data_IF_834655679655
#
_entry.id   IF_834655679655
#
_cell.length_a   1.000
_cell.length_b   1.000
_cell.length_c   1.000
_cell.angle_alpha   90.00
_cell.angle_beta   90.00
_cell.angle_gamma   90.00
#
_symmetry.space_group_name_H-M   'P 1'
#
loop_
_entity.id
_entity.type
_entity.pdbx_description
1 polymer ?
#
# COMPACT_ATOMS: atom_id res chain seq x y z
N UNK A 1 4.56 38.41 -5.72
CA UNK A 1 3.39 37.33 -4.64
C UNK A 1 2.53 37.61 -5.29
N UNK A 2 1.85 36.00 -5.44
CA UNK A 2 0.60 35.62 -6.25
C UNK A 2 1.56 34.03 -6.53
N UNK A 3 1.20 32.97 -6.05
CA UNK A 3 1.57 32.04 -6.74
C UNK A 3 0.21 31.14 -7.16
N UNK A 4 0.33 30.66 -8.14
CA UNK A 4 -0.96 30.08 -9.08
C UNK A 4 -1.23 29.18 -8.59
N UNK A 5 -2.72 28.89 -8.25
CA UNK A 5 -3.51 27.72 -7.98
C UNK A 5 -3.49 27.10 -8.90
N UNK A 6 -2.47 25.57 -8.76
CA UNK A 6 -2.66 24.62 -9.22
C UNK A 6 -4.46 23.91 -10.06
N UNK A 7 -4.97 23.41 -11.11
CA UNK A 7 -5.75 23.10 -11.50
C UNK A 7 -6.05 21.81 -11.16
N UNK A 8 -7.11 21.32 -10.14
CA UNK A 8 -7.73 20.06 -9.79
C UNK A 8 -9.18 20.03 -10.52
N UNK A 9 -9.26 19.26 -11.70
CA UNK A 9 -10.18 19.18 -12.60
C UNK A 9 -10.52 18.04 -12.12
N UNK A 10 -11.76 17.42 -11.64
CA UNK A 10 -12.73 16.29 -11.22
C UNK A 10 -12.65 15.23 -11.59
N UNK A 11 -12.70 14.29 -10.95
CA UNK A 11 -14.09 12.97 -11.30
C UNK A 11 -14.46 12.47 -9.96
N UNK A 12 -15.75 11.92 -9.60
CA UNK A 12 -16.20 11.10 -9.60
C UNK A 12 -16.69 10.81 -7.93
N UNK A 13 -15.22 9.98 -7.50
CA UNK A 13 -15.85 9.59 -5.61
C UNK A 13 -14.46 10.03 -5.11
N UNK A 14 -13.56 11.23 -5.04
CA UNK A 14 -12.82 11.73 -4.59
C UNK A 14 -13.35 12.58 -3.51
N UNK A 15 -14.34 12.75 -3.33
CA UNK A 15 -15.35 13.79 -2.51
C UNK A 15 -15.00 14.00 -0.71
N UNK A 16 -14.83 12.10 -0.82
CA UNK A 16 -14.82 12.05 0.48
C UNK A 16 -13.78 12.02 0.68
N UNK A 17 -12.66 11.43 0.16
CA UNK A 17 -11.09 11.27 0.82
C UNK A 17 -11.09 12.89 0.65
N UNK A 18 -11.16 13.68 -0.18
CA UNK A 18 -10.42 15.18 -0.26
C UNK A 18 -11.38 15.89 1.21
N UNK A 19 -12.46 15.47 1.37
CA UNK A 19 -13.00 16.11 2.67
C UNK A 19 -12.19 15.37 4.38
N UNK A 20 -12.46 14.24 3.71
CA UNK A 20 -11.41 13.74 4.93
C UNK A 20 -10.08 14.45 5.31
N UNK A 21 -9.20 14.53 4.06
CA UNK A 21 -8.40 15.03 4.12
C UNK A 21 -7.73 16.38 4.74
N UNK A 22 -9.04 17.55 4.17
CA UNK A 22 -8.71 18.72 5.03
C UNK A 22 -9.55 18.38 6.34
N UNK A 23 -10.18 17.44 7.01
CA UNK A 23 -10.26 17.61 8.13
C UNK A 23 -9.58 17.17 9.11
N UNK A 24 -8.24 16.13 8.16
CA UNK A 24 -7.44 15.56 9.16
C UNK A 24 -6.40 17.28 9.56
N UNK A 25 -6.52 17.91 8.31
CA UNK A 25 -4.99 19.21 8.35
C UNK A 25 -5.52 20.03 8.96
N UNK A 26 -7.13 20.60 9.51
CA UNK A 26 -7.19 21.54 10.23
C UNK A 26 -7.56 21.07 11.34
N UNK A 27 -7.83 19.69 11.90
CA UNK A 27 -7.52 19.14 13.41
C UNK A 27 -8.68 20.06 14.03
N UNK A 28 -10.11 19.79 13.77
CA UNK A 28 -11.25 20.67 14.14
C UNK A 28 -11.57 19.87 16.07
N UNK A 29 -12.17 20.76 16.99
CA UNK A 29 -12.47 20.81 17.93
C UNK A 29 -14.20 19.26 17.97
N UNK A 30 -13.19 18.10 18.64
CA UNK A 30 -14.29 17.55 18.09
C UNK A 30 -15.10 16.92 19.29
N UNK A 31 -16.82 17.31 18.95
CA UNK A 31 -17.56 17.26 20.65
C UNK A 31 -17.95 15.72 20.99
N UNK A 32 -17.77 15.32 22.46
CA UNK A 32 -17.97 14.01 22.63
C UNK A 32 -19.24 13.27 22.28
N UNK A 33 -20.42 13.43 21.42
CA UNK A 33 -21.48 13.06 21.05
C UNK A 33 -21.29 12.66 19.22
N UNK A 34 -20.32 13.55 18.82
CA UNK A 34 -19.81 13.06 17.22
C UNK A 34 -18.71 12.04 17.34
N UNK A 35 -18.02 12.10 18.37
CA UNK A 35 -16.71 11.35 18.65
C UNK A 35 -17.53 9.79 18.94
N UNK A 36 -18.51 9.64 19.66
CA UNK A 36 -19.41 8.46 19.34
C UNK A 36 -20.03 8.23 18.59
N UNK A 37 -20.78 8.91 17.97
CA UNK A 37 -20.86 8.83 16.06
C UNK A 37 -20.17 8.18 15.17
N UNK A 38 -18.67 8.63 15.65
CA UNK A 38 -17.74 8.21 14.69
C UNK A 38 -17.33 6.98 15.10
N UNK A 39 -17.32 6.39 16.34
CA UNK A 39 -17.15 5.50 17.22
C UNK A 39 -17.70 4.08 16.19
N UNK A 40 -19.19 4.44 16.10
CA UNK A 40 -20.12 3.39 15.69
C UNK A 40 -19.95 2.99 14.31
N UNK A 41 -19.54 4.29 13.45
CA UNK A 41 -19.02 4.19 12.35
C UNK A 41 -17.59 3.24 12.09
N UNK A 42 -16.89 3.57 12.67
CA UNK A 42 -15.32 3.28 12.75
C UNK A 42 -15.69 1.72 13.02
N UNK A 43 -16.71 1.02 14.08
CA UNK A 43 -16.85 -0.50 13.95
C UNK A 43 -17.59 -1.18 12.89
N UNK A 44 -18.37 -0.25 12.62
CA UNK A 44 -19.15 -0.87 11.23
C UNK A 44 -18.25 -1.00 9.92
N UNK A 45 -16.97 0.37 10.09
CA UNK A 45 -15.94 0.01 8.71
C UNK A 45 -14.92 -1.47 8.74
N UNK A 46 -14.90 -1.65 10.20
CA UNK A 46 -14.46 -2.59 10.59
C UNK A 46 -14.71 -3.81 10.42
N UNK A 47 -16.29 -3.97 10.72
CA UNK A 47 -17.02 -5.40 10.33
C UNK A 47 -17.49 -5.44 8.81
N UNK A 48 -17.14 -4.50 7.95
CA UNK A 48 -17.14 -4.72 6.45
C UNK A 48 -15.72 -5.05 6.03
N UNK A 49 -14.07 -4.88 6.01
CA UNK A 49 -13.32 -5.09 6.31
C UNK A 49 -13.19 -6.53 6.36
N UNK A 50 -13.60 -6.98 7.17
CA UNK A 50 -13.60 -8.45 7.49
C UNK A 50 -14.77 -9.49 6.07
N UNK A 51 -14.78 -8.71 5.84
CA UNK A 51 -16.12 -9.39 4.74
C UNK A 51 -15.59 -9.56 3.57
N UNK A 52 -14.60 -8.31 2.92
CA UNK A 52 -14.04 -8.35 1.75
C UNK A 52 -11.93 -7.78 1.95
N UNK A 53 -11.80 -9.03 1.43
CA UNK A 53 -10.08 -8.61 1.94
C UNK A 53 -9.56 -8.50 0.75
N UNK A 54 -9.99 -7.29 -0.21
CA UNK A 54 -8.92 -6.21 -0.76
C UNK A 54 -9.65 -5.00 -1.24
N UNK A 55 -10.84 -4.67 -0.62
CA UNK A 55 -10.85 -2.78 -0.48
C UNK A 55 -9.75 -2.22 0.65
N UNK A 56 -8.65 -1.58 -0.14
CA UNK A 56 -7.60 -0.85 0.59
C UNK A 56 -8.49 0.28 0.64
N UNK A 57 -9.37 0.95 -0.19
CA UNK A 57 -9.93 2.23 0.47
C UNK A 57 -11.28 2.35 1.31
N UNK A 58 -11.76 1.38 1.44
CA UNK A 58 -12.35 1.11 2.74
C UNK A 58 -11.50 1.26 4.30
N UNK A 59 -10.24 0.64 3.96
CA UNK A 59 -9.24 0.48 4.87
C UNK A 59 -8.93 1.92 5.00
N UNK A 60 -8.63 2.40 4.21
CA UNK A 60 -7.98 3.88 4.10
C UNK A 60 -8.76 5.08 5.05
N UNK A 61 -10.11 4.97 4.72
CA UNK A 61 -11.08 5.55 5.10
C UNK A 61 -11.83 5.18 6.29
N UNK A 62 -11.27 3.91 7.29
CA UNK A 62 -11.36 3.73 8.69
C UNK A 62 -9.95 4.58 9.62
N UNK A 63 -8.67 4.64 8.67
CA UNK A 63 -7.73 4.58 9.68
C UNK A 63 -8.12 6.27 9.58
N UNK A 64 -8.53 6.87 8.71
CA UNK A 64 -8.65 7.89 8.48
C UNK A 64 -9.77 9.02 9.91
N UNK A 65 -10.72 7.44 9.75
CA UNK A 65 -11.70 8.29 10.63
C UNK A 65 -11.11 7.82 12.42
N UNK A 66 -10.28 7.39 12.50
CA UNK A 66 -9.42 6.83 13.51
C UNK A 66 -8.54 8.07 13.94
N UNK A 67 -8.07 8.84 12.81
CA UNK A 67 -6.75 9.66 12.88
C UNK A 67 -7.62 11.12 13.17
N UNK A 68 -8.99 11.55 12.74
CA UNK A 68 -9.86 12.99 12.89
C UNK A 68 -10.47 12.71 14.15
N UNK A 69 -10.70 11.29 14.62
CA UNK A 69 -11.66 11.85 15.62
C UNK A 69 -11.10 11.13 17.10
N UNK A 70 -9.35 10.78 16.80
CA UNK A 70 -8.71 10.52 17.86
C UNK A 70 -9.56 9.13 18.69
N UNK A 71 -9.59 8.08 17.64
CA UNK A 71 -10.23 6.46 18.33
C UNK A 71 -9.42 5.76 18.44
N UNK A 72 -7.80 5.59 17.97
CA UNK A 72 -6.28 4.99 17.92
C UNK A 72 -6.51 4.26 19.00
N UNK A 73 -7.13 4.85 20.70
CA UNK A 73 -6.67 3.82 21.51
C UNK A 73 -7.52 3.37 22.32
N UNK A 74 -8.84 2.91 20.83
CA UNK A 74 -10.21 2.28 21.43
C UNK A 74 -9.87 0.75 20.42
N UNK A 75 -8.63 1.08 19.88
CA UNK A 75 -8.64 -0.09 18.79
C UNK A 75 -7.14 -1.37 19.57
N UNK A 76 -6.33 -2.70 19.13
CA UNK A 76 -5.47 -2.98 18.84
C UNK A 76 -4.74 -2.89 18.05
N UNK A 77 -3.52 -1.99 18.67
CA UNK A 77 -2.53 -1.52 18.02
C UNK A 77 -1.99 -2.52 17.20
N UNK A 78 -1.49 -3.96 17.27
CA UNK A 78 -0.78 -4.85 16.08
C UNK A 78 -2.05 -4.59 14.84
N UNK A 79 -3.41 -4.94 15.19
CA UNK A 79 -4.53 -5.13 14.13
C UNK A 79 -4.39 -3.57 13.38
N UNK A 80 -4.32 -2.31 14.01
CA UNK A 80 -4.18 -1.54 13.38
C UNK A 80 -3.26 -0.83 12.54
N UNK A 81 -2.12 -1.81 12.82
CA UNK A 81 -0.68 -1.62 11.93
C UNK A 81 -0.91 -2.86 11.11
N UNK A 82 -1.74 -3.41 11.03
CA UNK A 82 -1.92 -4.50 9.95
C UNK A 82 -2.45 -3.62 8.57
N UNK A 83 -3.77 -2.94 9.56
CA UNK A 83 -4.88 -1.82 8.16
C UNK A 83 -3.88 -1.15 7.82
N UNK A 84 -2.58 -0.55 8.64
CA UNK A 84 -1.79 0.29 7.52
C UNK A 84 -1.10 -0.32 6.74
N UNK A 85 -0.72 -1.42 6.73
CA UNK A 85 0.24 -1.91 5.83
C UNK A 85 -0.68 -2.17 4.92
N UNK A 86 -2.07 -2.56 4.60
CA UNK A 86 -3.12 -2.62 3.69
C UNK A 86 -3.34 -1.52 2.68
N UNK A 87 -3.60 -0.31 3.77
CA UNK A 87 -3.36 1.07 3.02
C UNK A 87 -2.24 1.61 2.61
N UNK A 88 -0.86 0.76 2.63
CA UNK A 88 0.66 1.83 2.59
C UNK A 88 0.87 2.15 0.91
N UNK A 89 -0.08 1.57 0.14
CA UNK A 89 -0.13 1.95 -1.23
C UNK A 89 -0.29 3.16 -1.56
N UNK A 90 -1.92 4.02 -0.86
CA UNK A 90 -2.19 5.15 -0.84
C UNK A 90 -1.26 6.33 -0.16
N UNK A 91 -1.69 7.38 -0.71
CA UNK A 91 -0.67 8.09 -0.46
C UNK A 91 -0.47 9.44 1.01
N UNK A 92 -1.63 8.95 1.36
CA UNK A 92 -2.09 9.49 3.11
C UNK A 92 -1.74 8.58 4.24
N UNK A 93 -1.34 7.48 3.71
CA UNK A 93 -0.48 6.30 4.29
C UNK A 93 0.85 6.97 5.37
N UNK A 94 1.44 7.09 5.07
CA UNK A 94 3.01 7.91 6.03
C UNK A 94 2.19 9.03 6.88
N UNK A 95 1.55 9.87 6.40
CA UNK A 95 0.87 11.03 7.22
C UNK A 95 -0.01 10.11 8.44
N UNK A 96 -1.19 9.43 7.66
CA UNK A 96 -1.82 8.63 9.06
C UNK A 96 -1.17 7.81 9.90
N UNK A 97 0.22 7.54 8.99
CA UNK A 97 1.30 6.37 10.22
C UNK A 97 1.65 7.88 11.14
N UNK A 98 1.91 8.29 10.99
CA UNK A 98 2.15 10.01 11.97
C UNK A 98 1.26 10.03 13.39
N UNK A 99 0.16 10.73 12.82
CA UNK A 99 -1.24 10.81 13.28
C UNK A 99 -1.84 10.14 14.39
N UNK A 100 -1.52 8.99 14.00
CA UNK A 100 -2.31 7.84 14.55
C UNK A 100 -0.89 7.52 16.08
N UNK A 101 0.07 7.78 15.77
CA UNK A 101 1.16 7.34 16.82
C UNK A 101 2.26 6.41 16.35
N UNK A 102 2.03 5.79 15.49
CA UNK A 102 3.15 4.94 15.45
C UNK A 102 4.49 5.24 14.96
N UNK A 103 5.64 6.44 15.18
CA UNK A 103 6.31 6.52 14.72
C UNK A 103 7.58 6.09 15.68
N UNK A 104 7.44 5.18 16.79
CA UNK A 104 8.51 4.85 17.63
C UNK A 104 8.25 3.18 17.12
N UNK A 105 7.17 2.77 15.81
CA UNK A 105 7.59 1.27 15.49
C UNK A 105 7.88 1.52 14.18
N UNK A 106 8.11 2.47 13.45
CA UNK A 106 8.40 2.33 11.91
C UNK A 106 9.59 1.87 11.18
N UNK A 107 10.82 1.09 12.12
CA UNK A 107 11.53 0.43 11.69
C UNK A 107 10.92 -1.13 11.58
N UNK A 108 10.30 -1.83 12.31
CA UNK A 108 9.53 -2.92 12.44
C UNK A 108 8.50 -2.84 10.96
N UNK A 109 7.39 -2.02 11.13
CA UNK A 109 7.09 -1.79 10.18
C UNK A 109 7.42 -1.54 8.92
N UNK A 110 8.35 -0.69 8.75
CA UNK A 110 8.93 -0.77 7.14
C UNK A 110 9.59 -2.21 7.01
N UNK A 111 10.57 -2.90 7.75
CA UNK A 111 10.20 -4.61 7.76
C UNK A 111 9.66 -5.62 7.29
N UNK A 112 8.24 -5.15 7.76
CA UNK A 112 6.84 -5.71 7.63
C UNK A 112 6.77 -5.29 6.12
N UNK A 113 6.96 -4.35 5.58
CA UNK A 113 6.71 -4.00 3.91
C UNK A 113 7.39 -4.88 3.68
N UNK A 114 9.10 -4.91 3.68
CA UNK A 114 10.16 -5.57 2.84
C UNK A 114 9.53 -6.87 3.10
N UNK A 115 9.29 -7.53 3.83
CA UNK A 115 9.28 -8.74 4.35
C UNK A 115 7.88 -9.43 3.49
N UNK A 116 6.64 -8.73 3.14
CA UNK A 116 5.79 -8.75 2.25
C UNK A 116 5.66 -8.20 1.07
N UNK A 117 7.13 -8.02 0.38
CA UNK A 117 7.37 -7.46 -0.79
C UNK A 117 6.73 -6.47 -1.00
N UNK A 118 6.32 -5.66 -0.34
CA UNK A 118 5.57 -3.84 -0.30
C UNK A 118 7.13 -2.90 -0.62
N UNK A 119 8.09 -2.98 -2.13
CA UNK A 119 8.99 -2.67 -1.83
C UNK A 119 8.95 -0.70 -2.08
N UNK A 120 8.16 -0.76 -2.81
CA UNK A 120 7.04 0.63 -3.73
C UNK A 120 6.91 1.71 -2.15
N UNK A 121 6.01 0.60 -1.37
CA UNK A 121 5.80 1.60 0.08
C UNK A 121 6.83 1.60 0.91
N UNK A 122 7.42 0.56 1.24
CA UNK A 122 8.90 0.80 1.71
C UNK A 122 9.93 1.95 1.89
N UNK A 123 9.98 2.12 0.41
CA UNK A 123 10.96 3.08 0.06
C UNK A 123 10.40 4.27 0.56
N UNK A 124 9.18 4.78 0.01
CA UNK A 124 8.35 5.67 0.70
C UNK A 124 8.05 5.97 2.13
N UNK A 125 7.79 5.02 2.78
CA UNK A 125 8.76 4.95 3.91
C UNK A 125 9.81 5.55 4.66
N UNK A 126 10.97 4.80 4.31
CA UNK A 126 12.31 5.02 4.34
C UNK A 126 12.66 6.38 4.04
N UNK A 127 12.12 7.06 2.81
CA UNK A 127 12.31 8.40 2.55
C UNK A 127 11.75 9.53 3.27
N UNK A 128 10.27 9.18 3.47
CA UNK A 128 9.73 10.14 4.28
C UNK A 128 10.11 10.24 5.67
N UNK A 129 10.53 8.99 6.41
CA UNK A 129 10.96 9.27 7.97
C UNK A 129 12.61 9.39 7.67
N UNK A 130 13.47 9.99 6.70
CA UNK A 130 14.88 9.90 6.58
C UNK A 130 15.87 9.04 7.22
N UNK A 131 15.09 7.39 6.77
CA UNK A 131 15.63 6.53 7.54
C UNK A 131 17.40 6.09 6.40
N UNK A 132 17.49 6.41 5.51
CA UNK A 132 18.23 6.09 4.65
C UNK A 132 19.48 5.48 4.98
N UNK A 133 20.14 5.91 6.08
CA UNK A 133 21.13 5.73 6.81
C UNK A 133 21.36 4.16 7.28
N UNK A 134 20.24 4.19 7.78
CA UNK A 134 20.42 2.70 8.24
C UNK A 134 19.71 1.64 6.88
N UNK A 135 18.78 1.90 5.97
CA UNK A 135 18.71 1.02 5.04
C UNK A 135 18.96 0.89 3.65
N UNK A 136 20.18 1.99 3.26
CA UNK A 136 20.80 2.02 2.00
C UNK A 136 19.76 1.79 1.02
N UNK A 137 19.19 2.48 0.70
CA UNK A 137 17.64 2.72 0.02
C UNK A 137 17.98 1.67 -1.99
N UNK A 138 19.33 2.51 -2.18
CA UNK A 138 19.99 1.95 -3.25
C UNK A 138 20.70 0.46 -3.07
N UNK A 139 20.80 -0.26 -2.53
CA UNK A 139 21.59 -1.57 -2.15
C UNK A 139 20.34 -2.43 -2.01
N UNK A 140 18.87 -1.87 -1.48
CA UNK A 140 17.83 -2.80 -1.67
C UNK A 140 16.82 -2.63 -2.91
N UNK A 141 16.93 -1.43 -3.60
CA UNK A 141 16.39 -1.35 -4.58
C UNK A 141 17.33 -2.01 -6.27
N UNK A 142 18.30 -2.37 -5.58
CA UNK A 142 19.20 -2.93 -6.68
C UNK A 142 19.23 -4.51 -6.56
N UNK A 143 18.96 -5.08 -5.08
CA UNK A 143 18.47 -6.31 -5.18
C UNK A 143 17.11 -6.28 -5.87
N UNK A 144 16.37 -5.64 -5.38
CA UNK A 144 14.75 -5.79 -6.02
C UNK A 144 14.99 -5.77 -7.64
N UNK A 145 15.40 -4.91 -8.42
CA UNK A 145 15.90 -4.33 -9.39
C UNK A 145 16.40 -6.00 -10.44
N UNK A 146 17.75 -6.09 -9.08
CA UNK A 146 18.56 -7.80 -9.70
C UNK A 146 17.06 -9.10 -9.61
N UNK A 147 16.69 -8.79 -8.76
CA UNK A 147 15.35 -10.10 -8.60
C UNK A 147 14.18 -10.09 -9.49
N UNK A 148 13.80 -9.03 -9.82
CA UNK A 148 12.69 -8.68 -11.64
C UNK A 148 13.30 -9.26 -12.50
N UNK A 149 14.71 -8.27 -12.79
CA UNK A 149 15.66 -8.89 -13.98
C UNK A 149 15.92 -10.30 -14.58
N UNK A 150 16.18 -11.40 -12.81
CA UNK A 150 16.14 -12.94 -12.54
C UNK A 150 15.03 -13.02 -13.22
N UNK A 151 14.08 -12.69 -12.84
CA UNK A 151 12.22 -13.09 -12.94
C UNK A 151 11.92 -13.25 -14.61
N UNK A 152 12.18 -12.21 -15.07
CA UNK A 152 12.01 -11.73 -16.49
C UNK A 152 13.00 -12.73 -17.11
N UNK A 153 14.30 -12.68 -17.00
CA UNK A 153 15.25 -13.75 -18.02
C UNK A 153 15.28 -15.10 -17.95
N UNK A 154 14.20 -15.64 -16.65
CA UNK A 154 13.98 -17.03 -16.73
C UNK A 154 12.69 -17.34 -17.06
N UNK A 155 11.90 -16.26 -17.47
CA UNK A 155 11.03 -16.63 -18.13
C UNK A 155 10.87 -16.49 -19.76
N UNK A 156 11.96 -15.74 -19.71
CA UNK A 156 12.28 -15.46 -21.36
C UNK A 156 13.07 -16.79 -21.68
N UNK A 157 13.92 -17.26 -21.02
CA UNK A 157 14.45 -18.57 -21.24
C UNK A 157 13.55 -20.14 -21.76
N UNK A 158 12.76 -19.82 -20.48
CA UNK A 158 11.67 -20.78 -20.32
C UNK A 158 10.87 -21.14 -21.60
N UNK A 159 10.20 -19.55 -21.58
CA UNK A 159 9.17 -19.90 -23.09
C UNK A 159 10.48 -19.58 -24.59
N UNK A 160 11.50 -19.60 -24.26
CA UNK A 160 12.12 -19.99 -25.58
C UNK A 160 12.47 -21.71 -25.55
N UNK A 161 12.36 -22.18 -24.59
CA UNK A 161 12.84 -23.59 -24.42
C UNK A 161 11.69 -24.54 -24.65
N UNK A 162 10.20 -23.80 -24.37
CA UNK A 162 9.07 -24.57 -24.53
C UNK A 162 8.73 -24.52 -26.33
N UNK A 163 8.93 -22.74 -26.82
CA UNK A 163 9.01 -22.99 -28.27
C UNK A 163 10.10 -24.11 -29.25
N UNK A 164 11.11 -24.37 -28.71
CA UNK A 164 12.31 -25.35 -28.94
C UNK A 164 11.59 -26.82 -29.17
N UNK A 165 11.31 -26.76 -27.67
CA UNK A 165 11.07 -28.23 -27.51
C UNK A 165 9.38 -28.46 -28.71
N UNK A 166 8.90 -27.77 -28.76
CA UNK A 166 7.48 -27.89 -29.92
C UNK A 166 7.58 -27.90 -31.05
N UNK A 167 9.07 -27.24 -31.75
CA UNK A 167 9.63 -27.19 -32.82
C UNK A 167 10.22 -28.74 -33.44
N UNK A 168 10.56 -29.12 -32.21
CA UNK A 168 11.53 -29.68 -32.21
C UNK A 168 10.64 -31.30 -32.72
N UNK A 169 10.03 -31.65 -31.75
CA UNK A 169 8.73 -32.86 -31.86
C UNK A 169 7.84 -32.51 -33.31
N UNK A 170 7.64 -31.27 -33.32
CA UNK A 170 6.99 -31.36 -35.02
C UNK A 170 7.54 -31.87 -35.67
N UNK A 171 8.94 -31.70 -36.22
CA UNK A 171 9.82 -31.96 -36.94
C UNK A 171 10.20 -33.26 -36.89
N UNK A 172 10.14 -34.17 -35.46
CA UNK A 172 10.35 -35.59 -35.45
C UNK A 172 9.05 -36.40 -36.00
N UNK A 173 7.51 -35.84 -35.91
CA UNK A 173 6.95 -36.61 -35.99
C UNK A 173 6.26 -36.31 -37.60
N UNK A 174 6.73 -35.50 -38.28
CA UNK A 174 6.80 -35.44 -39.57
C UNK A 174 7.45 -36.03 -40.49
N UNK A 175 8.92 -36.95 -39.74
CA UNK A 175 9.90 -37.84 -40.25
C UNK A 175 10.07 -39.25 -40.05
N UNK A 176 8.65 -39.83 -38.99
CA UNK A 176 8.07 -40.67 -38.90
C UNK A 176 7.16 -41.04 -39.79
N UNK A 177 6.80 -40.04 -40.45
CA UNK A 177 5.24 -40.84 -41.05
C UNK A 177 5.94 -40.20 -42.83
N UNK A 178 6.92 -40.17 -43.47
CA UNK A 178 7.52 -40.68 -44.61
C UNK A 178 7.46 -41.95 -45.09
N UNK A 179 7.05 -42.87 -46.00
CA UNK A 179 7.27 -44.25 -46.05
C UNK A 179 8.60 -44.36 -46.87
#
# INVERSE_FOLDING_TARGET
MKDPMLPFCSQGDHSHIFLLEQLMRISPVIKPHVREEAMKFALYLKANMRASTENSLVVLGFLMILSIYGLVSSFDEDEVLKFLQIAARHKEAVELFRILGFVNKIYDFVENLIKNQQYIEAVRFICAFELAEKYQPIHQLQAHVNKAKLNCENNYKENKSIETKHGSNMLKLNFRLSP
#
